data_IF_860050717456
#
_entry.id   IF_860050717456
#
_cell.length_a   1.000
_cell.length_b   1.000
_cell.length_c   1.000
_cell.angle_alpha   90.00
_cell.angle_beta   90.00
_cell.angle_gamma   90.00
#
_symmetry.space_group_name_H-M   'P 1'
#
loop_
_entity.id
_entity.type
_entity.pdbx_description
1 polymer ?
#
# COMPACT_ATOMS: atom_id res chain seq x y z
N UNK A 1 -13.01 -7.23 12.66
CA UNK A 1 -12.29 -7.44 11.42
C UNK A 1 -11.25 -8.57 11.24
N UNK A 2 -11.55 -9.18 10.41
CA UNK A 2 -10.91 -10.19 10.14
C UNK A 2 -9.71 -9.51 8.82
N UNK A 3 -8.33 -10.25 9.01
CA UNK A 3 -7.26 -9.65 8.43
C UNK A 3 -7.34 -9.55 7.03
N UNK A 4 -8.21 -10.89 6.45
CA UNK A 4 -8.82 -11.02 4.85
C UNK A 4 -10.09 -10.06 4.13
N UNK A 5 -10.52 -9.59 5.56
CA UNK A 5 -11.40 -8.63 5.10
C UNK A 5 -10.84 -6.93 4.30
N UNK A 6 -9.66 -6.82 5.82
CA UNK A 6 -8.66 -5.75 4.99
C UNK A 6 -8.45 -5.62 4.18
N UNK A 7 -7.63 -7.32 3.08
CA UNK A 7 -6.76 -7.21 2.22
C UNK A 7 -7.85 -6.89 0.93
N UNK A 8 -8.58 -7.99 1.18
CA UNK A 8 -10.07 -7.43 0.51
C UNK A 8 -10.19 -5.84 -0.13
N UNK A 9 -10.61 -5.16 0.96
CA UNK A 9 -10.79 -3.84 0.80
C UNK A 9 -9.71 -2.61 0.33
N UNK A 10 -8.46 -3.20 0.67
CA UNK A 10 -7.53 -2.33 0.81
C UNK A 10 -7.32 -2.72 -1.02
N UNK A 11 -7.57 -3.70 -1.58
CA UNK A 11 -7.46 -4.24 -3.02
C UNK A 11 -8.37 -3.74 -3.84
N UNK A 12 -9.70 -3.43 -3.37
CA UNK A 12 -10.60 -2.83 -3.78
C UNK A 12 -10.51 -1.55 -3.25
N UNK A 13 -10.28 -0.69 -2.68
CA UNK A 13 -10.56 0.88 -2.69
C UNK A 13 -9.13 1.48 -2.92
N UNK A 14 -8.15 0.63 -2.66
CA UNK A 14 -6.74 1.49 -2.73
C UNK A 14 -6.04 0.92 -3.93
N UNK A 15 -5.80 -0.42 -4.61
CA UNK A 15 -5.15 -0.77 -5.51
C UNK A 15 -5.17 -0.29 -6.23
N UNK A 16 -3.60 0.54 -7.50
CA UNK A 16 -3.98 1.33 -8.77
C UNK A 16 -4.59 2.55 -8.60
N UNK A 17 -4.67 3.14 -7.19
CA UNK A 17 -5.56 4.37 -7.18
C UNK A 17 -4.26 5.51 -6.01
N UNK A 18 -4.42 7.05 -6.58
CA UNK A 18 -3.83 7.95 -6.05
C UNK A 18 -4.79 8.58 -5.42
N UNK A 19 -4.13 8.89 -4.26
CA UNK A 19 -4.40 10.38 -3.14
C UNK A 19 -3.56 11.50 -3.74
N UNK A 20 -4.08 12.57 -3.66
CA UNK A 20 -3.24 13.51 -3.66
C UNK A 20 -3.39 14.80 -2.30
N UNK A 21 -2.13 15.07 -1.73
CA UNK A 21 -1.96 15.62 -0.92
C UNK A 21 -2.02 17.36 -0.75
N UNK A 22 -2.68 18.03 -0.39
CA UNK A 22 -2.71 19.48 -0.49
C UNK A 22 -2.22 19.98 0.36
N UNK A 23 -0.75 20.66 1.03
CA UNK A 23 -0.32 21.21 2.40
C UNK A 23 -0.18 22.36 2.37
N UNK A 24 -0.15 22.89 3.43
CA UNK A 24 0.05 24.53 3.16
C UNK A 24 1.92 24.89 3.72
N UNK A 25 2.76 23.87 3.62
CA UNK A 25 3.81 24.07 3.45
C UNK A 25 4.38 24.60 2.56
N UNK A 26 5.24 25.36 2.07
CA UNK A 26 5.98 25.65 0.46
C UNK A 26 6.47 25.23 -0.06
N UNK A 27 7.52 24.07 0.24
CA UNK A 27 8.04 23.08 -0.21
C UNK A 27 7.08 21.78 -0.43
N UNK A 28 6.42 21.38 -0.22
CA UNK A 28 5.82 20.11 -0.19
C UNK A 28 4.06 20.73 -0.41
N UNK A 29 3.32 21.54 -1.47
CA UNK A 29 2.36 22.30 -0.92
C UNK A 29 1.43 21.09 -2.01
N UNK A 30 1.83 19.87 -2.77
CA UNK A 30 1.16 18.77 -3.01
C UNK A 30 2.40 17.56 -2.94
N UNK A 31 1.71 16.80 -2.55
CA UNK A 31 2.81 15.18 -3.14
C UNK A 31 1.08 13.89 -3.32
N UNK A 32 1.45 13.36 -3.93
CA UNK A 32 0.84 12.17 -4.40
C UNK A 32 1.39 10.58 -3.77
N UNK A 33 0.06 10.18 -3.22
CA UNK A 33 0.63 8.55 -2.77
C UNK A 33 -0.09 7.68 -3.32
N UNK A 34 0.77 7.12 -4.43
CA UNK A 34 0.27 5.91 -5.32
C UNK A 34 0.00 4.89 -4.03
N UNK A 35 -1.28 3.97 -4.01
CA UNK A 35 -1.85 2.71 -3.88
C UNK A 35 -1.15 1.53 -4.38
N UNK A 36 -0.35 0.57 -3.81
CA UNK A 36 -0.21 -0.77 -4.84
C UNK A 36 -0.24 -1.83 -4.10
N UNK A 37 -0.82 -2.93 -4.34
CA UNK A 37 -0.78 -4.26 -3.68
C UNK A 37 0.66 -4.79 -3.01
N UNK A 38 2.08 -3.70 -3.91
CA UNK A 38 2.94 -4.54 -2.90
C UNK A 38 3.11 -3.85 -1.77
N UNK A 39 2.49 -2.77 -1.45
CA UNK A 39 2.57 -1.79 0.07
C UNK A 39 1.92 -2.67 0.85
N UNK A 40 1.38 -3.47 1.22
CA UNK A 40 0.43 -4.85 2.12
C UNK A 40 1.63 -5.54 2.56
N UNK A 41 2.95 -5.66 1.89
CA UNK A 41 4.22 -6.13 2.29
C UNK A 41 4.93 -5.50 3.63
N UNK A 42 5.04 -4.11 3.36
CA UNK A 42 5.12 -3.46 4.28
C UNK A 42 4.11 -3.04 4.97
N UNK A 43 3.23 -2.45 5.09
CA UNK A 43 2.26 -2.54 5.78
C UNK A 43 1.72 -3.63 6.95
N UNK A 44 1.88 -4.24 6.76
CA UNK A 44 1.76 -5.99 7.47
C UNK A 44 3.25 -5.87 8.15
N UNK A 45 4.01 -5.39 7.79
CA UNK A 45 5.48 -6.27 8.16
C UNK A 45 6.54 -7.12 8.19
N UNK A 46 5.71 -7.66 6.83
CA UNK A 46 5.89 -9.41 6.53
C UNK A 46 7.69 -9.10 5.89
N UNK A 47 8.03 -7.86 5.56
CA UNK A 47 9.85 -7.71 5.34
C UNK A 47 10.63 -8.17 6.61
N UNK A 48 9.78 -7.49 7.97
CA UNK A 48 10.74 -8.18 8.78
C UNK A 48 10.60 -9.64 9.56
N UNK A 49 9.53 -10.46 8.81
CA UNK A 49 9.60 -11.53 8.78
C UNK A 49 10.42 -12.53 7.76
N UNK A 50 10.20 -11.99 6.50
CA UNK A 50 11.04 -13.05 5.53
C UNK A 50 11.91 -12.56 4.66
N UNK A 51 12.37 -12.69 4.06
CA UNK A 51 13.64 -12.13 3.39
C UNK A 51 13.46 -12.00 2.08
N UNK A 52 11.80 -12.42 1.43
CA UNK A 52 10.98 -12.30 0.07
C UNK A 52 10.83 -11.16 -0.22
N UNK A 53 11.52 -10.45 -1.52
CA UNK A 53 10.93 -8.97 -1.84
C UNK A 53 9.04 -9.08 -2.43
N UNK A 54 8.98 -7.93 -1.89
CA UNK A 54 7.37 -7.55 -1.99
C UNK A 54 6.31 -8.37 -3.10
N UNK A 55 7.03 -7.94 -4.54
CA UNK A 55 6.73 -8.75 -5.26
C UNK A 55 6.61 -10.16 -5.56
N UNK A 56 7.04 -10.89 -4.49
CA UNK A 56 7.14 -12.46 -4.43
C UNK A 56 5.89 -12.71 -3.19
N UNK A 57 5.12 -11.80 -2.62
CA UNK A 57 4.37 -11.82 -1.86
C UNK A 57 2.90 -11.58 -2.11
N UNK A 58 2.30 -11.69 -3.53
CA UNK A 58 1.48 -11.54 -4.16
C UNK A 58 1.03 -12.79 -5.21
N UNK A 59 -0.01 -13.26 -4.84
CA UNK A 59 0.05 -14.36 -5.36
C UNK A 59 0.07 -14.16 -7.30
N UNK A 60 0.56 -14.95 -7.50
CA UNK A 60 0.45 -14.74 -9.06
C UNK A 60 -0.75 -15.41 -9.90
N UNK A 61 -1.78 -14.48 -9.91
CA UNK A 61 -2.90 -15.41 -10.39
C UNK A 61 -3.30 -15.88 -11.87
#
# INVERSE_FOLDING_TARGET
MKLLDCILDYQERFDGKTCQVSTNYKYLEIFKVNFCLTDLHHLFGLHKITRDFASHTIPAI
#
